data_IF_973896697730
#
_entry.id   IF_973896697730
#
_cell.length_a   1.000
_cell.length_b   1.000
_cell.length_c   1.000
_cell.angle_alpha   90.00
_cell.angle_beta   90.00
_cell.angle_gamma   90.00
#
_symmetry.space_group_name_H-M   'P 1'
#
loop_
_entity.id
_entity.type
_entity.pdbx_description
1 polymer ?
#
# COMPACT_ATOMS: atom_id res chain seq x y z
N UNK A 1 17.51 30.21 -25.57
CA UNK A 1 17.83 30.16 -24.09
C UNK A 1 18.43 28.62 -24.21
N UNK A 2 19.19 28.24 -23.26
CA UNK A 2 20.01 26.93 -22.66
C UNK A 2 18.96 26.03 -21.61
N UNK A 3 18.51 25.15 -21.72
CA UNK A 3 17.45 24.39 -20.73
C UNK A 3 18.37 23.94 -19.63
N UNK A 4 17.76 24.34 -18.33
CA UNK A 4 18.33 24.20 -17.45
C UNK A 4 17.83 22.92 -16.59
N UNK A 5 19.13 21.62 -17.09
CA UNK A 5 19.27 20.75 -16.31
C UNK A 5 19.20 20.40 -14.57
N UNK A 6 17.90 20.19 -14.28
CA UNK A 6 17.87 19.98 -12.71
C UNK A 6 18.61 18.59 -12.53
N UNK A 7 19.32 18.53 -12.03
CA UNK A 7 20.00 17.38 -11.29
C UNK A 7 18.86 17.11 -10.47
N UNK A 8 18.62 15.37 -10.41
CA UNK A 8 18.11 14.85 -9.61
C UNK A 8 18.78 14.18 -8.46
N UNK A 9 18.39 15.27 -7.20
CA UNK A 9 19.89 14.74 -5.72
C UNK A 9 19.45 13.28 -5.63
N UNK A 10 20.56 12.72 -5.51
CA UNK A 10 20.15 11.42 -4.63
C UNK A 10 19.32 11.44 -3.33
N UNK A 11 18.51 10.62 -3.23
CA UNK A 11 17.75 11.05 -1.52
C UNK A 11 18.71 11.11 -0.57
N UNK A 12 18.64 11.85 0.11
CA UNK A 12 18.87 12.29 1.80
C UNK A 12 17.84 11.05 2.48
N UNK A 13 18.65 10.95 3.29
CA UNK A 13 17.65 9.67 4.55
C UNK A 13 16.70 10.23 4.77
N UNK A 14 15.48 9.91 4.70
CA UNK A 14 14.36 10.34 4.45
C UNK A 14 14.17 10.28 6.49
N UNK A 15 13.97 11.09 6.93
CA UNK A 15 13.42 11.11 8.40
C UNK A 15 12.09 10.34 8.54
N UNK A 16 11.65 8.82 9.15
CA UNK A 16 10.44 8.86 9.13
C UNK A 16 9.73 9.12 9.82
N UNK A 17 8.39 9.72 10.02
CA UNK A 17 7.41 10.26 11.20
C UNK A 17 7.31 8.86 12.30
N UNK A 18 7.69 9.02 13.32
CA UNK A 18 7.63 7.59 14.75
C UNK A 18 6.22 7.51 14.50
N UNK A 19 6.56 6.13 15.06
CA UNK A 19 5.72 6.26 15.45
C UNK A 19 4.69 6.32 16.53
N UNK A 20 3.16 6.39 16.43
CA UNK A 20 2.12 6.80 17.46
C UNK A 20 2.08 6.12 18.55
N UNK A 21 2.84 4.84 18.91
CA UNK A 21 3.56 4.37 19.73
C UNK A 21 4.69 3.91 20.29
N UNK A 22 5.78 5.36 19.66
CA UNK A 22 6.77 5.22 20.07
C UNK A 22 6.83 5.56 21.85
N UNK A 23 5.89 6.58 22.15
CA UNK A 23 5.93 7.14 23.78
C UNK A 23 5.68 5.67 24.29
N UNK A 24 5.18 4.96 24.20
CA UNK A 24 4.65 3.57 24.77
C UNK A 24 5.95 2.43 24.14
N UNK A 25 7.02 2.59 24.64
CA UNK A 25 8.18 2.00 23.87
C UNK A 25 8.47 0.56 25.42
N UNK A 26 8.73 -0.28 24.69
CA UNK A 26 9.43 -1.70 25.72
C UNK A 26 10.02 -1.30 26.70
N UNK A 27 10.62 -0.49 26.66
CA UNK A 27 11.15 0.34 27.88
C UNK A 27 10.75 0.94 29.11
N UNK A 28 10.00 1.84 28.09
CA UNK A 28 8.89 2.30 29.19
C UNK A 28 8.10 2.01 30.58
N UNK A 29 7.65 0.42 29.66
CA UNK A 29 6.97 -0.30 30.88
C UNK A 29 7.52 -0.81 31.28
N UNK A 30 8.58 -1.55 30.98
CA UNK A 30 9.58 -2.08 31.86
C UNK A 30 9.50 -1.25 33.74
N UNK A 31 9.80 -0.31 32.99
CA UNK A 31 10.34 1.13 34.05
C UNK A 31 9.05 1.04 35.08
N UNK A 32 7.60 1.25 34.27
CA UNK A 32 6.35 1.70 35.04
C UNK A 32 6.05 0.35 35.64
N UNK A 33 5.85 -0.57 35.13
CA UNK A 33 5.23 -1.99 35.97
C UNK A 33 6.69 -3.12 36.04
N UNK A 34 7.48 -2.82 37.11
CA UNK A 34 8.14 -3.90 37.64
C UNK A 34 7.95 -5.17 36.87
N UNK A 35 7.03 -5.87 37.75
CA UNK A 35 6.72 -7.40 37.00
C UNK A 35 6.70 -7.51 35.40
N UNK A 36 6.85 -6.72 34.90
CA UNK A 36 7.37 -7.22 33.25
C UNK A 36 8.49 -7.35 33.01
N UNK A 37 9.34 -7.20 33.72
CA UNK A 37 10.83 -7.43 34.43
C UNK A 37 11.05 -9.01 33.96
N UNK A 38 9.85 -9.53 34.56
CA UNK A 38 10.12 -11.26 34.07
C UNK A 38 10.14 -11.59 32.64
N UNK A 39 9.47 -10.84 31.73
CA UNK A 39 9.14 -11.16 30.39
C UNK A 39 10.05 -10.44 29.42
N UNK A 40 11.05 -9.39 30.12
CA UNK A 40 12.27 -8.67 29.14
C UNK A 40 13.34 -9.64 28.52
N UNK A 41 13.42 -10.58 28.36
CA UNK A 41 14.21 -11.90 27.97
C UNK A 41 13.24 -12.68 27.35
N UNK A 42 12.05 -12.64 27.45
CA UNK A 42 11.10 -13.71 26.79
C UNK A 42 11.49 -13.83 24.92
N UNK A 43 11.49 -15.34 24.51
CA UNK A 43 11.55 -16.15 23.08
C UNK A 43 10.88 -14.76 22.15
N UNK A 44 9.62 -13.96 22.51
CA UNK A 44 9.13 -13.15 21.66
C UNK A 44 9.65 -12.00 21.30
N UNK A 45 10.82 -11.07 22.12
CA UNK A 45 11.57 -10.12 22.21
C UNK A 45 13.40 -10.46 20.93
N UNK A 46 13.11 -11.93 20.63
CA UNK A 46 14.47 -12.18 19.41
C UNK A 46 13.36 -12.59 18.28
N UNK A 47 13.97 -12.60 17.40
CA UNK A 47 13.79 -12.86 15.83
C UNK A 47 13.50 -14.05 16.06
N UNK A 48 12.83 -14.64 15.15
CA UNK A 48 12.84 -16.30 14.74
C UNK A 48 13.74 -16.68 13.59
N UNK A 49 13.82 -17.66 13.64
CA UNK A 49 15.17 -18.35 12.67
C UNK A 49 14.27 -18.42 11.37
N UNK A 50 15.67 -18.13 10.47
CA UNK A 50 15.21 -18.41 9.05
C UNK A 50 14.33 -19.58 8.84
N UNK A 51 14.93 -20.61 9.19
CA UNK A 51 13.74 -22.15 8.74
C UNK A 51 12.46 -22.33 9.21
N UNK A 52 12.36 -21.44 10.82
CA UNK A 52 11.02 -20.98 11.19
C UNK A 52 10.01 -20.16 10.36
N UNK A 53 10.82 -18.87 10.68
CA UNK A 53 10.09 -18.07 8.98
C UNK A 53 9.62 -18.69 8.00
N UNK A 54 10.32 -19.35 6.68
CA UNK A 54 9.95 -20.12 5.71
C UNK A 54 9.22 -20.65 6.12
N UNK A 55 9.24 -21.55 6.82
CA UNK A 55 8.03 -22.84 6.99
C UNK A 55 6.92 -22.14 7.41
N UNK A 56 6.85 -20.95 8.06
CA UNK A 56 5.77 -19.96 8.79
C UNK A 56 4.57 -19.94 7.34
N UNK A 57 5.77 -18.88 6.44
CA UNK A 57 5.13 -18.28 5.18
C UNK A 57 4.97 -19.93 4.23
N UNK A 58 5.01 -20.63 3.89
CA UNK A 58 4.82 -22.03 3.35
C UNK A 58 3.57 -22.45 3.78
N UNK A 59 3.32 -22.60 5.81
CA UNK A 59 2.21 -22.58 6.02
C UNK A 59 0.72 -21.75 5.58
N UNK A 60 1.12 -20.44 5.57
CA UNK A 60 0.28 -19.37 5.07
C UNK A 60 -0.12 -19.24 3.44
N UNK A 61 0.99 -19.68 2.63
CA UNK A 61 0.55 -19.83 1.50
C UNK A 61 -0.20 -20.97 1.18
N UNK A 62 0.16 -21.87 1.73
CA UNK A 62 -1.09 -23.12 1.90
C UNK A 62 -2.27 -22.86 1.96
N UNK A 63 -2.51 -21.84 2.79
CA UNK A 63 -3.70 -21.23 3.54
C UNK A 63 -4.49 -20.57 2.67
N UNK A 64 -4.00 -19.91 1.29
CA UNK A 64 -4.20 -19.25 0.49
C UNK A 64 -3.59 -17.58 0.80
N UNK A 65 -2.58 -17.54 1.78
CA UNK A 65 -2.68 -15.88 2.48
C UNK A 65 -1.47 -15.87 1.21
N UNK A 66 -1.41 -14.64 1.00
CA UNK A 66 -0.32 -13.65 0.14
C UNK A 66 0.85 -13.01 0.84
N UNK A 67 1.86 -14.02 1.13
CA UNK A 67 2.93 -13.99 1.99
C UNK A 67 3.98 -12.98 1.39
N UNK A 68 4.45 -11.84 2.11
CA UNK A 68 6.21 -10.93 2.05
C UNK A 68 6.90 -11.03 3.08
N UNK A 69 7.94 -11.45 3.20
CA UNK A 69 8.98 -11.74 4.22
C UNK A 69 10.06 -10.65 3.30
N UNK A 70 10.15 -9.42 3.79
CA UNK A 70 11.61 -8.76 4.35
C UNK A 70 12.05 -8.46 5.38
N UNK A 71 13.82 -7.76 5.03
CA UNK A 71 14.88 -7.56 5.74
C UNK A 71 14.77 -6.20 7.08
N UNK A 72 13.74 -5.17 6.16
CA UNK A 72 14.29 -3.77 6.97
C UNK A 72 12.85 -2.75 6.70
N UNK A 73 12.96 -2.19 7.07
CA UNK A 73 12.12 -1.06 7.03
C UNK A 73 11.47 -0.52 5.39
N UNK A 74 12.91 -0.38 5.23
CA UNK A 74 12.71 0.23 3.67
C UNK A 74 12.84 -0.92 2.55
N UNK A 75 12.94 -2.27 2.86
CA UNK A 75 11.93 -3.00 1.49
C UNK A 75 10.55 -3.14 2.34
N UNK A 76 10.12 -3.16 3.33
CA UNK A 76 8.84 -3.36 3.74
C UNK A 76 8.25 -2.18 3.09
N UNK A 77 8.84 -0.24 3.04
CA UNK A 77 8.21 0.76 2.64
C UNK A 77 8.40 0.27 0.55
N UNK A 78 9.02 -0.23 0.03
CA UNK A 78 9.32 -0.57 -1.44
C UNK A 78 8.72 -1.69 -1.63
N UNK A 79 8.00 -2.52 -0.88
CA UNK A 79 6.94 -3.67 -0.91
C UNK A 79 5.83 -2.93 -0.94
N UNK A 80 4.94 -2.43 -0.07
CA UNK A 80 3.64 -1.65 -0.17
C UNK A 80 3.49 -0.83 -1.36
N UNK A 81 4.97 -0.27 -1.70
CA UNK A 81 4.54 0.46 -2.85
C UNK A 81 4.61 -0.54 -3.92
N UNK A 82 5.39 -1.36 -4.45
CA UNK A 82 4.77 -2.32 -5.19
C UNK A 82 3.50 -2.65 -5.65
N UNK A 83 2.97 -2.91 -3.80
CA UNK A 83 1.32 -3.61 -3.88
C UNK A 83 0.10 -2.41 -3.83
N UNK A 84 0.61 -1.12 -4.15
CA UNK A 84 -0.64 -0.05 -4.23
C UNK A 84 -0.79 -0.38 -5.76
N UNK A 85 -2.58 -0.89 -5.71
CA UNK A 85 -2.95 -0.90 -6.80
C UNK A 85 -2.97 0.32 -8.19
N UNK A 86 -3.59 0.20 -9.33
CA UNK A 86 -4.18 2.08 -9.91
C UNK A 86 -5.37 2.09 -9.19
N UNK A 87 -5.32 3.70 -9.41
CA UNK A 87 -5.86 4.54 -8.32
C UNK A 87 -6.04 5.72 -9.17
N UNK A 88 -7.33 6.58 -9.29
CA UNK A 88 -7.46 7.96 -9.58
C UNK A 88 -8.10 8.74 -8.62
N UNK A 89 -7.59 9.84 -8.24
CA UNK A 89 -8.05 10.95 -7.44
C UNK A 89 -7.87 12.35 -7.77
N UNK A 90 -9.48 12.72 -8.04
CA UNK A 90 -9.50 14.35 -8.54
C UNK A 90 -9.42 15.24 -7.68
N UNK A 91 -9.32 16.17 -8.45
CA UNK A 91 -8.71 17.50 -7.55
C UNK A 91 -10.15 17.73 -6.78
N UNK A 92 -11.08 17.31 -6.47
CA UNK A 92 -12.56 17.52 -5.79
C UNK A 92 -12.31 16.46 -4.41
N UNK A 93 -11.42 15.42 -4.65
CA UNK A 93 -11.40 14.46 -3.50
C UNK A 93 -11.72 12.96 -3.18
N UNK A 94 -12.58 13.06 -4.74
CA UNK A 94 -13.25 11.58 -5.21
C UNK A 94 -12.28 10.83 -5.50
N UNK A 95 -11.97 9.37 -5.19
CA UNK A 95 -11.59 8.25 -5.53
C UNK A 95 -11.96 7.88 -5.86
N UNK A 96 -11.31 7.12 -7.39
CA UNK A 96 -11.77 6.22 -8.14
C UNK A 96 -11.07 4.79 -8.75
N UNK A 97 -11.78 3.88 -8.96
CA UNK A 97 -10.93 2.94 -8.93
C UNK A 97 -11.52 1.25 -9.55
N UNK A 98 -11.01 0.84 -11.21
CA UNK A 98 -11.73 -0.14 -11.58
C UNK A 98 -10.91 -1.72 -11.00
N UNK A 99 -11.95 -2.65 -11.09
CA UNK A 99 -11.30 -3.88 -11.18
C UNK A 99 -12.47 -5.07 -11.93
N UNK A 100 -12.21 -6.09 -12.06
CA UNK A 100 -12.82 -7.38 -12.81
C UNK A 100 -13.60 -8.45 -11.66
N UNK A 101 -13.29 -8.49 -10.96
CA UNK A 101 -13.97 -9.53 -9.73
C UNK A 101 -14.34 -8.68 -8.66
N UNK A 102 -14.40 -7.78 -8.35
CA UNK A 102 -15.17 -6.91 -7.23
C UNK A 102 -14.14 -6.73 -6.00
N UNK A 103 -13.06 -7.52 -5.91
CA UNK A 103 -11.83 -7.75 -5.12
C UNK A 103 -11.44 -6.11 -4.34
N UNK A 104 -11.61 -4.96 -5.10
CA UNK A 104 -11.44 -4.15 -4.52
C UNK A 104 -12.68 -3.25 -3.75
N UNK A 105 -14.06 -3.45 -5.04
CA UNK A 105 -14.87 -2.78 -4.19
C UNK A 105 -15.33 -2.94 -3.21
N UNK A 106 -15.86 -4.40 -2.89
CA UNK A 106 -16.53 -4.93 -1.84
C UNK A 106 -15.53 -4.87 -0.40
N UNK A 107 -14.25 -5.05 -0.27
CA UNK A 107 -13.38 -4.61 0.65
C UNK A 107 -13.80 -2.74 1.10
N UNK A 108 -13.30 -1.68 -0.31
CA UNK A 108 -13.08 -0.54 0.25
C UNK A 108 -15.22 0.46 0.23
N UNK A 109 -15.93 -0.16 -0.22
CA UNK A 109 -17.14 0.21 -0.35
C UNK A 109 -17.42 0.20 1.24
N UNK A 110 -17.45 -0.78 1.48
CA UNK A 110 -18.24 -1.60 2.94
C UNK A 110 -17.40 -2.41 4.03
N UNK A 111 -17.04 -3.05 3.10
CA UNK A 111 -15.98 -4.41 4.57
C UNK A 111 -15.21 -4.29 5.39
N UNK A 112 -14.57 -3.22 4.74
CA UNK A 112 -12.54 -3.20 5.40
C UNK A 112 -12.44 -2.58 6.97
N UNK A 113 -13.66 -1.43 7.36
CA UNK A 113 -13.46 -0.92 8.75
C UNK A 113 -12.96 0.10 8.67
N UNK A 114 -11.32 0.25 8.46
CA UNK A 114 -10.32 0.98 8.18
C UNK A 114 -9.98 0.91 6.70
N UNK A 115 -9.87 2.13 5.80
CA UNK A 115 -9.27 2.07 4.74
C UNK A 115 -7.79 2.63 4.52
N UNK A 116 -6.29 2.34 4.41
CA UNK A 116 -5.23 3.67 3.90
C UNK A 116 -5.37 3.18 2.63
N UNK A 117 -5.45 4.06 1.71
CA UNK A 117 -5.08 4.68 0.36
C UNK A 117 -4.03 5.15 0.38
N UNK A 118 -2.85 4.24 -0.06
CA UNK A 118 -1.53 5.09 -0.67
C UNK A 118 -1.59 5.70 -2.17
N UNK A 119 -1.39 6.24 -2.52
CA UNK A 119 -1.27 6.74 -3.93
C UNK A 119 0.34 8.01 -4.33
N UNK A 120 0.74 7.81 -5.27
CA UNK A 120 1.44 8.53 -5.63
C UNK A 120 1.05 10.05 -6.49
N UNK A 121 1.30 11.35 -6.55
CA UNK A 121 0.79 12.42 -7.00
C UNK A 121 0.67 12.38 -8.54
N UNK A 122 1.31 11.09 -8.86
CA UNK A 122 0.93 10.94 -10.65
C UNK A 122 -0.31 10.34 -10.74
N UNK A 123 -1.01 9.59 -9.97
CA UNK A 123 -2.45 9.68 -9.79
C UNK A 123 -3.76 11.03 -9.93
N UNK A 124 -3.49 12.14 -9.44
CA UNK A 124 -4.12 13.05 -9.52
C UNK A 124 -5.03 13.09 -10.40
N UNK A 125 -6.03 13.12 -10.89
CA UNK A 125 -6.34 14.17 -12.27
C UNK A 125 -7.66 15.16 -11.59
N UNK A 126 -8.49 16.11 -12.59
CA UNK A 126 -8.75 17.33 -12.48
C UNK A 126 -10.49 17.00 -12.17
N UNK A 127 -10.75 15.69 -12.67
CA UNK A 127 -12.05 15.50 -12.51
C UNK A 127 -12.66 13.71 -12.89
N UNK A 128 -14.10 13.10 -12.47
CA UNK A 128 -14.07 11.82 -12.64
C UNK A 128 -14.62 11.46 -14.23
N UNK A 129 -14.51 12.28 -14.56
CA UNK A 129 -14.28 12.15 -16.31
C UNK A 129 -12.90 11.63 -16.91
N UNK A 130 -12.03 12.62 -16.33
CA UNK A 130 -10.51 11.87 -16.84
C UNK A 130 -10.47 11.25 -15.72
N UNK A 131 -10.62 11.12 -14.65
CA UNK A 131 -10.84 9.84 -13.90
C UNK A 131 -10.83 7.88 -14.67
N UNK A 132 -11.96 8.31 -15.51
CA UNK A 132 -12.46 6.94 -15.96
C UNK A 132 -11.55 6.77 -17.27
N UNK A 133 -11.06 8.08 -18.03
CA UNK A 133 -9.99 7.98 -19.01
C UNK A 133 -8.79 7.79 -18.47
N UNK A 134 -8.23 8.17 -17.57
CA UNK A 134 -7.29 7.35 -17.14
C UNK A 134 -7.36 5.75 -16.87
N UNK A 135 -8.18 5.57 -16.16
CA UNK A 135 -8.13 4.27 -15.97
C UNK A 135 -8.75 3.46 -16.91
N UNK A 136 -9.22 3.49 -18.31
CA UNK A 136 -9.86 3.27 -19.14
C UNK A 136 -8.51 3.02 -20.11
N UNK A 137 -7.70 4.18 -20.71
CA UNK A 137 -6.88 4.46 -22.16
C UNK A 137 -5.79 4.40 -21.34
N UNK A 138 -4.88 4.58 -20.26
CA UNK A 138 -3.94 4.42 -19.60
C UNK A 138 -3.53 3.46 -18.79
N UNK A 139 -4.33 3.04 -17.52
CA UNK A 139 -4.15 2.03 -16.91
C UNK A 139 -4.45 0.51 -17.52
N UNK A 140 -5.16 0.43 -18.49
CA UNK A 140 -6.17 -0.90 -18.63
C UNK A 140 -4.82 -1.47 -19.72
N UNK A 141 -4.38 -0.95 -20.58
CA UNK A 141 -3.19 -1.33 -21.36
C UNK A 141 -1.75 -2.15 -20.39
N UNK A 142 -1.72 -1.54 -19.50
CA UNK A 142 -0.68 -2.22 -18.77
C UNK A 142 -1.48 -2.92 -17.71
N UNK A 143 -2.56 -3.16 -17.07
CA UNK A 143 -3.34 -4.53 -16.75
C UNK A 143 -3.30 -5.61 -17.74
N UNK A 144 -3.43 -5.03 -18.69
CA UNK A 144 -3.70 -6.62 -19.58
C UNK A 144 -2.52 -7.46 -20.19
N UNK A 145 -1.24 -6.09 -20.21
CA UNK A 145 -0.14 -6.95 -20.64
C UNK A 145 0.47 -7.54 -19.24
N UNK A 146 -0.43 -6.83 -17.84
CA UNK A 146 0.30 -7.92 -16.83
C UNK A 146 -0.01 -9.36 -16.51
N UNK A 147 -1.49 -9.34 -17.25
CA UNK A 147 -2.54 -10.05 -17.34
C UNK A 147 -2.30 -11.32 -18.38
N UNK A 148 -1.75 -10.79 -19.53
CA UNK A 148 -0.78 -12.01 -20.47
C UNK A 148 -0.09 -13.05 -19.82
N UNK A 149 1.11 -11.95 -18.88
CA UNK A 149 2.20 -12.32 -18.55
C UNK A 149 1.68 -13.41 -17.65
N UNK A 150 0.78 -13.15 -16.25
CA UNK A 150 0.74 -13.90 -14.93
C UNK A 150 -0.41 -14.72 -15.42
N UNK A 151 -1.61 -14.44 -15.92
CA UNK A 151 -2.66 -15.51 -15.92
C UNK A 151 -3.11 -16.00 -17.29
N UNK A 152 -2.21 -15.80 -18.15
CA UNK A 152 -2.04 -16.20 -19.81
C UNK A 152 -3.68 -15.07 -20.22
N UNK A 153 -4.07 -14.35 -19.68
CA UNK A 153 -6.07 -13.97 -20.10
C UNK A 153 -5.03 -13.02 -21.72
N UNK A 154 -5.73 -13.20 -22.73
CA UNK A 154 -5.65 -12.18 -23.67
C UNK A 154 -5.33 -10.64 -23.18
N UNK A 155 -6.40 -9.97 -22.32
CA UNK A 155 -7.02 -8.98 -22.39
C UNK A 155 -7.54 -8.85 -20.74
N UNK A 156 -7.44 -7.68 -20.21
CA UNK A 156 -7.64 -7.67 -19.16
C UNK A 156 -9.17 -6.31 -19.44
N UNK A 157 -10.26 -6.61 -19.23
CA UNK A 157 -11.42 -5.76 -18.77
C UNK A 157 -12.09 -5.35 -17.52
N UNK A 158 -13.05 -4.38 -17.00
CA UNK A 158 -13.53 -3.71 -15.93
C UNK A 158 -14.82 -3.78 -16.03
N UNK A 159 -14.86 -4.95 -15.25
CA UNK A 159 -16.09 -5.28 -14.87
C UNK A 159 -16.88 -4.21 -13.73
N UNK A 160 -16.14 -4.34 -12.91
CA UNK A 160 -16.93 -2.83 -11.71
C UNK A 160 -15.66 -1.39 -11.90
N UNK A 161 -16.62 -0.09 -11.67
CA UNK A 161 -15.97 1.19 -11.35
C UNK A 161 -16.55 1.53 -10.25
N UNK A 162 -15.61 2.21 -9.27
CA UNK A 162 -16.41 3.13 -8.42
C UNK A 162 -15.79 4.19 -8.36
N UNK A 163 -16.42 5.49 -8.01
CA UNK A 163 -16.13 6.02 -7.13
C UNK A 163 -16.57 6.77 -5.86
N UNK A 164 -15.48 6.73 -4.98
CA UNK A 164 -15.48 7.02 -3.65
C UNK A 164 -16.18 8.29 -3.79
N UNK A 165 -17.67 8.87 -2.19
CA UNK A 165 -17.62 9.58 -1.86
C UNK A 165 -17.46 9.59 -0.70
N UNK A 166 -16.78 10.54 0.52
CA UNK A 166 -16.47 9.77 1.76
C UNK A 166 -18.04 10.24 2.24
N UNK A 167 -18.09 9.35 2.99
CA UNK A 167 -19.26 9.64 4.22
C UNK A 167 -19.43 9.47 5.93
N UNK A 168 -18.19 8.50 5.72
CA UNK A 168 -17.93 8.32 7.09
C UNK A 168 -16.75 8.71 7.54
N UNK A 169 -16.22 10.02 8.01
CA UNK A 169 -15.09 10.89 8.27
C UNK A 169 -14.24 9.77 9.16
N UNK A 170 -12.88 9.99 8.68
CA UNK A 170 -12.14 9.54 9.41
C UNK A 170 -11.49 7.87 9.07
N UNK A 171 -12.37 6.93 8.68
CA UNK A 171 -12.64 5.41 7.64
C UNK A 171 -11.94 5.43 6.70
N UNK A 172 -11.76 6.09 5.84
CA UNK A 172 -10.50 6.46 4.86
C UNK A 172 -9.39 7.40 5.04
N UNK A 173 -8.07 7.14 4.83
CA UNK A 173 -7.23 7.49 5.20
C UNK A 173 -6.54 7.87 3.87
N UNK A 174 -5.93 8.78 3.80
CA UNK A 174 -5.11 8.99 2.12
C UNK A 174 -3.72 9.55 1.99
N UNK A 175 -2.85 8.96 1.78
CA UNK A 175 -1.38 9.08 2.53
C UNK A 175 -1.17 9.70 0.38
N UNK A 176 -0.82 10.99 0.06
CA UNK A 176 -0.17 11.24 -1.03
C UNK A 176 0.95 11.03 -1.04
N UNK A 177 1.80 10.69 -1.79
CA UNK A 177 3.62 10.77 -2.07
C UNK A 177 3.96 11.65 -3.04
N UNK A 178 4.79 12.35 -3.05
CA UNK A 178 5.49 13.18 -4.15
C UNK A 178 6.52 12.60 -5.55
N UNK A 179 5.91 11.15 -5.60
CA UNK A 179 6.59 10.50 -6.55
C UNK A 179 5.70 9.68 -7.34
N UNK A 180 6.63 9.07 -8.53
CA UNK A 180 5.40 8.60 -9.45
C UNK A 180 5.20 7.14 -8.99
N UNK A 181 4.15 7.20 -8.73
CA UNK A 181 4.02 5.65 -7.60
C UNK A 181 3.27 4.51 -9.22
N UNK A 182 4.00 3.80 -9.63
CA UNK A 182 3.29 2.95 -10.63
C UNK A 182 2.59 3.74 -11.63
N UNK A 183 1.62 2.96 -12.64
CA UNK A 183 0.83 3.43 -13.41
C UNK A 183 -0.45 3.85 -13.09
#
# INVERSE_FOLDING_TARGET
MPASSMSISASTAVERPKSTFEDVTWKSFLTYEPELNALADSKYRHLASGDTVEKTKEALEERGFKVHVVNNKDEAFQKVVSLIPAVAITETGEIAHGDQTGTKVGGVSFGAGNVIVVAGTNKIVKDEAEAVLRTKEFCLPFVSAYSRRAFKIKEAFMTNYEVLRATQNGRIQVVLVKEVLGF
#
